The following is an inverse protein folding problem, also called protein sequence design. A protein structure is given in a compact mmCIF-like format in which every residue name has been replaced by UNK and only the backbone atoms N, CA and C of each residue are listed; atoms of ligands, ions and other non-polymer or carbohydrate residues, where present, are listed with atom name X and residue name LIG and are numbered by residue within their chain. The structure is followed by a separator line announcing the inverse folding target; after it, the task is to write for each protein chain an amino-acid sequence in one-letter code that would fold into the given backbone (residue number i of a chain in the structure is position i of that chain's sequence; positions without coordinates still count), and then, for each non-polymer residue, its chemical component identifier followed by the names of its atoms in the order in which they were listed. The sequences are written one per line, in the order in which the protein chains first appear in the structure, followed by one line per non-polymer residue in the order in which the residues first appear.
data_IF_682979233223
#
_entry.id   IF_682979233223
#
_cell.length_a   1.000
_cell.length_b   1.000
_cell.length_c   1.000
_cell.angle_alpha   90.00
_cell.angle_beta   90.00
_cell.angle_gamma   90.00
#
_symmetry.space_group_name_H-M   'P 1'
#
loop_
_entity.id
_entity.type
_entity.pdbx_description
1 polymer ?
#
# COMPACT_ATOMS: atom_id res chain seq x y z
N UNK A 1 9.11 12.10 14.84
CA UNK A 1 8.68 11.02 15.11
C UNK A 1 6.94 10.52 15.02
N UNK A 2 6.17 11.99 14.45
CA UNK A 2 4.85 12.19 14.64
C UNK A 2 3.83 12.11 13.39
N UNK A 3 4.60 12.43 11.96
CA UNK A 3 3.55 12.18 11.10
C UNK A 3 2.95 10.88 10.28
N UNK A 4 4.10 9.64 10.70
CA UNK A 4 3.28 8.68 10.75
C UNK A 4 2.06 8.06 11.14
N UNK A 5 2.00 8.60 12.75
CA UNK A 5 1.04 7.72 13.86
C UNK A 5 -0.74 8.03 12.61
N UNK A 6 -0.88 9.27 12.37
CA UNK A 6 -2.05 9.43 11.76
C UNK A 6 -2.39 8.78 10.33
N UNK A 7 -1.18 7.92 9.07
CA UNK A 7 -1.52 7.60 8.14
C UNK A 7 -1.60 6.07 8.51
N UNK A 8 -0.48 5.41 9.74
CA UNK A 8 -0.94 4.17 10.26
C UNK A 8 -2.27 3.96 10.65
N UNK A 9 -3.03 4.56 11.54
CA UNK A 9 -4.21 5.07 12.05
C UNK A 9 -5.13 4.49 10.99
N UNK A 10 -5.12 5.30 9.52
CA UNK A 10 -5.68 5.11 8.30
C UNK A 10 -6.27 3.88 7.90
N UNK A 11 -4.57 3.40 8.13
CA UNK A 11 -4.41 2.04 7.61
C UNK A 11 -5.16 1.32 8.64
N UNK A 12 -4.94 0.98 9.77
CA UNK A 12 -5.72 0.28 10.91
C UNK A 12 -7.55 -0.04 10.55
N UNK A 13 -7.79 1.39 10.16
CA UNK A 13 -8.92 1.57 9.35
C UNK A 13 -9.11 0.67 8.62
N UNK A 14 -8.47 0.19 8.11
CA UNK A 14 -9.23 -0.46 7.11
C UNK A 14 -8.86 -2.43 6.60
N UNK A 15 -8.88 -2.43 8.17
CA UNK A 15 -8.47 -3.71 8.87
C UNK A 15 -10.08 -4.65 9.20
N UNK A 16 -10.18 -5.63 8.61
CA UNK A 16 -10.26 -6.58 9.36
C UNK A 16 -8.88 -7.61 9.21
N UNK A 17 -8.18 -7.79 8.07
CA UNK A 17 -7.83 -8.84 7.36
C UNK A 17 -6.11 -8.72 7.61
N UNK A 18 -5.79 -7.44 7.58
CA UNK A 18 -4.45 -6.99 8.14
C UNK A 18 -3.93 -6.96 9.31
N UNK A 19 -2.91 -7.61 9.32
CA UNK A 19 -2.04 -8.28 11.19
C UNK A 19 -0.77 -6.97 11.16
N UNK A 20 -0.74 -6.38 12.16
CA UNK A 20 0.65 -5.54 11.78
C UNK A 20 1.07 -6.05 13.22
N UNK A 21 2.29 -7.28 12.70
CA UNK A 21 3.10 -7.55 14.03
C UNK A 21 4.13 -6.74 14.55
N UNK A 22 4.31 -5.79 13.53
CA UNK A 22 5.35 -4.22 13.58
C UNK A 22 5.04 -3.12 13.53
N UNK A 23 5.07 -1.95 13.84
CA UNK A 23 4.69 -0.89 13.63
C UNK A 23 5.42 -0.76 12.07
N UNK A 24 4.13 -0.08 11.34
CA UNK A 24 5.06 -0.09 9.34
C UNK A 24 5.30 -0.87 8.71
N UNK A 25 4.74 -2.35 9.51
CA UNK A 25 4.61 -3.70 8.60
C UNK A 25 3.30 -4.66 8.84
N UNK A 26 2.43 -4.89 7.65
CA UNK A 26 1.98 -5.50 7.69
C UNK A 26 1.62 -6.50 6.89
N UNK A 27 0.69 -7.48 7.37
CA UNK A 27 0.54 -9.02 6.52
C UNK A 27 -0.45 -8.77 6.07
N UNK A 28 -1.22 -9.79 4.98
CA UNK A 28 -2.04 -9.89 4.55
C UNK A 28 -2.60 -11.62 4.17
N UNK A 29 -3.50 -12.10 4.88
CA UNK A 29 -3.56 -13.68 4.60
C UNK A 29 -2.28 -14.39 5.00
N UNK A 30 -1.05 -14.52 5.95
CA UNK A 30 -0.30 -14.59 6.68
C UNK A 30 0.89 -14.51 5.65
N UNK A 31 0.82 -13.31 4.28
CA UNK A 31 2.17 -12.86 3.56
C UNK A 31 2.65 -11.68 3.84
N UNK A 32 3.57 -11.10 3.52
CA UNK A 32 4.31 -9.70 3.89
C UNK A 32 3.42 -9.07 2.69
N UNK A 33 2.23 -8.05 3.30
CA UNK A 33 1.55 -7.27 2.63
C UNK A 33 2.15 -5.66 1.88
N UNK A 34 2.29 -5.04 2.99
CA UNK A 34 2.92 -3.53 3.29
C UNK A 34 3.99 -3.45 4.17
N UNK A 35 5.02 -2.67 3.50
CA UNK A 35 6.24 -2.76 4.62
C UNK A 35 5.94 -1.14 4.10
N UNK A 36 6.81 -0.24 5.51
CA UNK A 36 7.70 1.09 5.82
C UNK A 36 8.97 0.79 5.65
N UNK A 37 9.67 1.23 5.16
CA UNK A 37 10.93 2.01 5.13
C UNK A 37 11.75 3.38 5.14
N UNK A 38 12.86 3.41 6.21
CA UNK A 38 13.29 4.87 5.83
C UNK A 38 14.68 4.47 5.33
N UNK A 39 14.83 5.30 3.43
CA UNK A 39 15.82 4.74 3.42
C UNK A 39 16.46 6.52 3.25
N UNK A 40 18.00 6.71 2.84
CA UNK A 40 18.72 8.06 3.21
C UNK A 40 18.43 8.81 1.60
N UNK A 41 17.38 8.74 0.94
CA UNK A 41 16.86 9.19 -0.02
C UNK A 41 15.65 9.94 0.45
N UNK A 42 14.93 9.51 1.78
CA UNK A 42 13.25 9.18 2.36
C UNK A 42 12.56 8.52 2.33
N UNK A 43 11.54 8.51 2.87
CA UNK A 43 10.38 7.27 3.55
C UNK A 43 9.86 6.67 2.19
N UNK A 44 9.61 5.57 2.28
CA UNK A 44 8.95 4.75 1.53
C UNK A 44 7.84 3.67 1.85
N UNK A 45 7.43 3.24 1.06
CA UNK A 45 6.30 2.10 1.36
C UNK A 45 5.84 0.98 0.23
N UNK A 46 6.70 0.26 0.52
CA UNK A 46 6.59 -1.10 -0.41
C UNK A 46 5.07 -2.14 -0.44
N UNK A 47 4.13 -1.95 -0.93
CA UNK A 47 2.45 -2.72 -1.19
C UNK A 47 2.99 -4.07 -2.03
N UNK A 48 2.58 -4.24 -1.67
CA UNK A 48 2.63 -5.98 -3.05
C UNK A 48 0.75 -6.07 -3.35
N UNK A 49 1.15 -5.71 -4.59
CA UNK A 49 0.37 -5.00 -6.10
C UNK A 49 0.14 -6.44 -6.99
N UNK A 50 -1.04 -7.17 -6.61
CA UNK A 50 -1.05 -8.54 -7.46
C UNK A 50 0.13 -9.68 -7.51
N UNK A 51 0.81 -9.33 -6.26
CA UNK A 51 1.53 -10.63 -6.32
C UNK A 51 2.86 -10.09 -6.50
N UNK A 52 3.66 -8.76 -6.92
CA UNK A 52 4.43 -7.73 -7.37
C UNK A 52 4.92 -6.61 -6.37
N UNK A 53 6.35 -6.12 -5.71
CA UNK A 53 6.45 -5.33 -4.88
C UNK A 53 6.27 -4.04 -5.79
N UNK A 54 5.54 -3.41 -5.27
CA UNK A 54 5.79 -1.76 -5.93
C UNK A 54 6.14 -0.81 -4.95
N UNK A 55 7.05 -0.13 -5.02
CA UNK A 55 7.20 0.85 -4.25
C UNK A 55 6.80 2.22 -4.25
N UNK A 56 5.88 2.74 -2.85
CA UNK A 56 5.06 4.40 -3.34
C UNK A 56 6.42 5.42 -2.32
N UNK A 57 7.14 6.38 -2.67
CA UNK A 57 7.04 7.63 -1.50
C UNK A 57 5.93 7.56 -0.81
N UNK A 58 6.42 8.04 0.62
CA UNK A 58 5.16 8.96 1.42
C UNK A 58 6.09 10.32 1.93
N UNK A 59 6.75 10.93 1.11
CA UNK A 59 7.05 12.10 1.87
C UNK A 59 6.27 13.20 1.75
N UNK A 60 5.00 13.04 1.23
CA UNK A 60 3.81 14.09 1.40
C UNK A 60 2.23 13.57 1.59
N UNK A 61 1.51 14.66 1.71
CA UNK A 61 -0.31 13.91 1.82
C UNK A 61 -0.90 13.40 0.74
N UNK A 62 -0.21 14.03 -0.73
CA UNK A 62 -0.25 13.06 -2.44
C UNK A 62 0.37 11.94 -2.18
N UNK A 63 1.29 12.04 -1.61
CA UNK A 63 1.73 10.69 -1.85
C UNK A 63 1.01 9.35 -0.90
N UNK A 64 0.63 9.64 0.53
CA UNK A 64 -0.09 8.91 1.52
C UNK A 64 -1.55 8.46 0.47
N UNK A 65 -2.20 9.36 0.13
CA UNK A 65 -3.23 9.03 -0.95
C UNK A 65 -3.35 8.43 -1.98
N UNK A 66 -2.06 8.50 -2.42
CA UNK A 66 -1.70 8.09 -3.51
C UNK A 66 -2.08 5.75 -2.91
N UNK A 67 -0.84 6.08 -2.13
CA UNK A 67 -0.46 4.67 -1.24
C UNK A 67 -1.70 4.03 -0.71
N UNK A 68 -2.81 5.14 -0.07
CA UNK A 68 -3.83 4.74 0.32
C UNK A 68 -4.67 4.13 -0.41
N UNK A 69 -4.86 5.06 -2.05
CA UNK A 69 -5.82 4.24 -3.07
C UNK A 69 -5.35 3.23 -3.35
N UNK A 70 -4.07 2.61 -3.44
CA UNK A 70 -3.49 1.34 -4.20
C UNK A 70 -3.66 0.30 -2.84
N UNK A 71 -3.65 0.60 -1.76
CA UNK A 71 -4.16 -0.33 -0.77
C UNK A 71 -5.66 -1.04 -1.03
N UNK A 72 -6.44 0.28 -0.97
CA UNK A 72 -7.71 -0.38 -0.96
C UNK A 72 -8.54 -1.11 -2.25
N UNK A 73 -7.30 -0.98 -3.43
CA UNK A 73 -7.45 -2.01 -4.73
C UNK A 73 -7.09 -3.52 -4.35
N UNK A 74 -6.20 -3.72 -3.16
CA UNK A 74 -5.83 -4.71 -3.20
C UNK A 74 -6.64 -5.48 -2.18
N UNK A 75 -6.98 -4.41 -1.06
CA UNK A 75 -8.03 -5.36 0.24
C UNK A 75 -9.24 -5.75 -0.06
N UNK A 76 -9.57 -7.02 -0.19
CA UNK A 76 -10.68 -7.89 -0.64
C UNK A 76 -12.10 -7.52 0.28
N UNK A 77 -13.03 -6.72 0.23
CA UNK A 77 -13.66 -5.73 0.66
C UNK A 77 -13.83 -4.43 0.76
N UNK A 78 -12.68 -3.65 0.15
CA UNK A 78 -12.63 -2.14 -0.15
C UNK A 78 -13.79 -2.10 -1.69
N UNK A 79 -14.46 -1.47 -1.58
CA UNK A 79 -15.77 -0.98 -2.48
C UNK A 79 -15.09 -1.18 -3.74
N UNK A 80 -15.64 -1.92 -5.11
CA UNK A 80 -15.28 -2.14 -6.35
C UNK A 80 -15.84 -0.80 -6.61
N UNK A 81 -15.00 0.29 -6.88
CA UNK A 81 -14.97 1.08 -7.96
C UNK A 81 -13.36 1.71 -7.96
N UNK A 82 -13.16 1.48 -8.89
CA UNK A 82 -12.23 1.99 -9.93
C UNK A 82 -11.71 1.59 -11.27
N UNK A 83 -11.99 2.56 -12.59
CA UNK A 83 -11.98 2.14 -13.62
C UNK A 83 -10.98 1.60 -14.17
N UNK A 84 -10.51 0.67 -14.89
CA UNK A 84 -9.62 -0.28 -15.48
C UNK A 84 -8.33 0.72 -15.68
N UNK A 85 -7.20 0.49 -14.47
CA UNK A 85 -5.61 0.79 -15.41
C UNK A 85 -5.70 -0.58 -16.20
N UNK A 86 -6.14 -0.76 -17.39
CA UNK A 86 -5.44 -1.61 -18.62
C UNK A 86 -4.12 -1.26 -18.69
N UNK A 87 -3.44 -2.26 -18.22
CA UNK A 87 -2.09 -2.70 -19.02
C UNK A 87 -2.31 -2.92 -20.11
N UNK A 88 -1.81 -2.23 -21.52
CA UNK A 88 -1.39 -2.82 -22.43
C UNK A 88 -0.09 -3.66 -22.69
N UNK A 89 -0.27 -4.69 -21.97
CA UNK A 89 0.86 -5.83 -22.65
C UNK A 89 0.89 -5.79 -23.67
N UNK A 90 2.06 -5.84 -24.60
CA UNK A 90 2.04 -5.95 -25.98
C UNK A 90 1.39 -7.31 -26.51
N UNK A 91 1.55 -6.80 -27.84
CA UNK A 91 1.59 -8.21 -28.51
C UNK A 91 2.62 -7.73 -29.81
N UNK A 92 3.63 -8.73 -29.97
CA UNK A 92 4.55 -8.86 -31.29
C UNK A 92 3.58 -9.14 -32.22
N UNK A 93 3.64 -9.12 -33.48
CA UNK A 93 4.08 -9.59 -34.67
C UNK A 93 3.68 -8.72 -35.92
#
# INVERSE_FOLDING_TARGET
MTRLVSLLDRVRQRVPPLKEPKTGTFYLKSAAFLHFHDDSSGLFADLKVQGSWQRYPVNGEADYTALLQALDQQLPGAVSNAPGAESPGGQCS
#
